data_IF_693295086557
#
_entry.id   IF_693295086557
#
_cell.length_a   1.000
_cell.length_b   1.000
_cell.length_c   1.000
_cell.angle_alpha   90.00
_cell.angle_beta   90.00
_cell.angle_gamma   90.00
#
_symmetry.space_group_name_H-M   'P 1'
#
loop_
_entity.id
_entity.type
_entity.pdbx_description
1 polymer ?
#
# COMPACT_ATOMS: atom_id res chain seq x y z
N UNK A 1 24.35 8.91 -2.40
CA UNK A 1 23.20 8.09 -4.24
C UNK A 1 22.26 7.57 -3.18
N UNK A 2 21.17 7.32 -3.40
CA UNK A 2 19.41 6.10 -3.03
C UNK A 2 20.23 5.05 -3.80
N UNK A 3 20.42 4.22 -3.59
CA UNK A 3 20.21 2.89 -3.99
C UNK A 3 18.82 2.96 -5.10
N UNK A 4 19.45 2.26 -6.23
CA UNK A 4 18.59 2.26 -7.49
C UNK A 4 16.85 1.29 -6.62
N UNK A 5 16.13 1.71 -7.20
CA UNK A 5 14.43 1.17 -6.89
C UNK A 5 14.52 -0.27 -7.24
N UNK A 6 14.03 -1.48 -7.35
CA UNK A 6 13.80 -2.72 -7.80
C UNK A 6 13.15 -2.42 -9.39
N UNK A 7 13.39 -2.95 -10.29
CA UNK A 7 12.24 -2.61 -11.34
C UNK A 7 11.16 -3.32 -11.20
N UNK A 8 9.89 -2.72 -11.90
CA UNK A 8 8.37 -2.75 -11.79
C UNK A 8 8.67 -4.12 -12.95
N UNK A 9 7.20 -5.21 -12.35
CA UNK A 9 6.77 -6.16 -13.57
C UNK A 9 6.46 -5.36 -15.14
N UNK A 10 6.70 -5.98 -16.02
CA UNK A 10 6.25 -5.51 -17.59
C UNK A 10 4.70 -5.09 -17.88
N UNK A 11 4.28 -4.13 -18.17
CA UNK A 11 2.65 -4.05 -18.84
C UNK A 11 2.79 -5.58 -19.57
N UNK A 12 1.52 -5.91 -19.38
CA UNK A 12 0.61 -7.27 -20.27
C UNK A 12 1.27 -8.43 -19.03
N UNK A 13 2.04 -8.14 -18.15
CA UNK A 13 2.62 -9.67 -17.15
C UNK A 13 0.84 -10.14 -16.50
N UNK A 14 0.91 -11.24 -16.70
CA UNK A 14 -0.45 -11.48 -15.51
C UNK A 14 -0.06 -12.49 -14.72
N UNK A 15 -0.46 -11.93 -13.20
CA UNK A 15 -0.06 -12.69 -11.94
C UNK A 15 -0.94 -12.59 -11.49
N UNK A 16 -1.49 -14.14 -10.73
CA UNK A 16 -2.82 -14.75 -10.14
C UNK A 16 -4.00 -14.21 -10.81
N UNK A 17 -4.12 -14.05 -11.94
CA UNK A 17 -5.36 -13.73 -13.08
C UNK A 17 -5.09 -12.76 -13.19
N UNK A 18 -4.62 -11.48 -12.61
CA UNK A 18 -4.53 -10.48 -13.19
C UNK A 18 -3.31 -9.81 -13.79
N UNK A 19 -3.95 -8.92 -15.19
CA UNK A 19 -2.76 -8.36 -16.23
C UNK A 19 -2.29 -7.19 -15.60
N UNK A 20 -1.32 -6.80 -15.29
CA UNK A 20 -0.12 -5.09 -15.10
C UNK A 20 -0.65 -4.45 -16.27
N UNK A 21 -1.11 -3.20 -16.56
CA UNK A 21 -1.69 -2.20 -16.93
C UNK A 21 -0.46 -1.55 -17.08
N UNK A 22 -0.08 -0.72 -15.58
CA UNK A 22 1.07 0.08 -15.92
C UNK A 22 1.75 -0.07 -14.15
N UNK A 23 2.25 0.22 -13.93
CA UNK A 23 2.96 0.83 -12.26
C UNK A 23 2.10 2.04 -12.34
N UNK A 24 1.66 2.53 -11.05
CA UNK A 24 1.19 3.58 -10.84
C UNK A 24 1.95 4.27 -9.41
N UNK A 25 2.74 3.29 -8.69
CA UNK A 25 3.44 3.65 -7.39
C UNK A 25 4.41 2.88 -7.02
N UNK A 26 5.88 3.63 -6.22
CA UNK A 26 6.51 2.95 -5.91
C UNK A 26 6.83 2.98 -4.21
N UNK A 27 7.27 2.59 -3.72
CA UNK A 27 7.46 2.95 -2.03
C UNK A 27 8.55 2.04 -1.92
N UNK A 28 8.95 2.12 -0.64
CA UNK A 28 10.67 1.59 0.24
C UNK A 28 9.77 0.16 0.26
N UNK A 29 8.95 -0.31 0.59
CA UNK A 29 8.63 -1.55 0.73
C UNK A 29 7.64 -1.75 -0.56
N UNK A 30 7.82 -1.81 -1.90
CA UNK A 30 6.50 -2.05 -2.21
C UNK A 30 6.77 -1.54 -3.89
N UNK A 31 6.25 -2.12 -4.96
CA UNK A 31 5.24 -1.55 -6.07
C UNK A 31 3.80 -1.46 -6.23
N UNK A 32 3.21 -0.56 -6.50
CA UNK A 32 1.65 -0.79 -6.79
C UNK A 32 1.75 -0.43 -8.49
N UNK A 33 0.62 -1.79 -8.99
CA UNK A 33 0.56 -1.59 -10.35
C UNK A 33 -1.25 -1.38 -10.34
N UNK A 34 -1.37 -0.90 -11.07
CA UNK A 34 -3.03 -1.17 -11.85
C UNK A 34 -3.07 -2.05 -12.78
N UNK A 35 -4.11 -2.76 -12.43
CA UNK A 35 -3.89 -4.07 -12.97
C UNK A 35 -5.68 -4.04 -13.47
N UNK A 36 -5.82 -4.95 -14.36
CA UNK A 36 -7.50 -5.78 -14.63
C UNK A 36 -7.69 -7.23 -14.33
N UNK A 37 -8.82 -7.62 -13.75
CA UNK A 37 -8.90 -9.37 -14.04
C UNK A 37 -9.44 -9.60 -14.88
N UNK A 38 -10.16 -10.66 -15.51
CA UNK A 38 -10.29 -11.38 -16.27
C UNK A 38 -11.88 -10.76 -17.29
N UNK A 39 -12.58 -9.96 -16.06
CA UNK A 39 -13.73 -9.07 -16.48
C UNK A 39 -13.41 -7.69 -16.66
N UNK A 40 -11.82 -7.48 -17.22
CA UNK A 40 -11.71 -6.20 -17.42
C UNK A 40 -11.73 -4.87 -16.09
N UNK A 41 -12.03 -5.45 -14.93
CA UNK A 41 -12.17 -4.52 -13.77
C UNK A 41 -10.84 -4.10 -13.36
N UNK A 42 -10.46 -2.82 -13.21
CA UNK A 42 -9.43 -2.34 -12.63
C UNK A 42 -9.21 -2.43 -11.53
N UNK A 43 -8.18 -2.87 -10.46
CA UNK A 43 -7.95 -2.82 -9.09
C UNK A 43 -6.44 -2.49 -9.05
N UNK A 44 -6.19 -1.99 -7.74
CA UNK A 44 -4.71 -1.87 -7.68
C UNK A 44 -4.30 -3.50 -6.86
N UNK A 45 -2.77 -3.40 -7.45
CA UNK A 45 -2.27 -4.53 -7.11
C UNK A 45 -0.78 -3.96 -6.66
N UNK A 46 -0.79 -4.37 -5.19
CA UNK A 46 0.74 -4.36 -4.52
C UNK A 46 1.21 -5.66 -4.16
N UNK A 47 2.76 -5.12 -4.77
CA UNK A 47 4.09 -6.18 -4.52
C UNK A 47 4.21 -5.73 -3.86
N UNK A 48 4.97 -6.93 -2.64
CA UNK A 48 6.03 -6.88 -1.55
C UNK A 48 7.34 -6.98 -2.03
N UNK A 49 8.22 -5.58 -2.63
CA UNK A 49 9.26 -5.51 -2.86
C UNK A 49 9.84 -4.33 -2.42
N UNK A 50 10.60 -4.41 -1.01
CA UNK A 50 11.47 -3.85 -0.39
C UNK A 50 12.79 -3.43 -0.68
N UNK A 51 13.11 -2.70 -1.33
CA UNK A 51 14.50 -1.88 -2.00
C UNK A 51 15.42 -2.03 -1.18
N UNK A 52 15.11 -1.91 0.24
CA UNK A 52 16.42 -2.05 0.82
C UNK A 52 17.13 -3.67 1.18
N UNK A 53 15.98 -4.61 0.68
CA UNK A 53 16.25 -5.88 0.64
C UNK A 53 16.53 -7.03 -0.57
N UNK A 54 15.65 -6.65 -1.48
CA UNK A 54 15.47 -7.20 -2.70
C UNK A 54 15.19 -6.14 -3.89
N UNK A 55 16.80 -6.48 -4.58
CA UNK A 55 16.40 -6.19 -6.24
C UNK A 55 15.54 -6.91 -7.12
N UNK A 56 15.50 -6.21 -8.89
CA UNK A 56 15.15 -7.07 -9.91
C UNK A 56 15.60 -5.73 -10.95
N UNK A 57 15.79 -6.60 -11.76
CA UNK A 57 16.30 -6.44 -13.65
C UNK A 57 15.09 -6.52 -13.86
N UNK A 58 14.72 -5.12 -15.34
CA UNK A 58 14.14 -5.21 -15.91
C UNK A 58 13.96 -6.57 -16.67
N UNK A 59 12.17 -6.61 -16.94
CA UNK A 59 12.38 -7.61 -17.53
C UNK A 59 12.14 -9.37 -16.66
N UNK A 60 12.47 -9.36 -15.49
CA UNK A 60 12.67 -10.69 -14.74
C UNK A 60 11.29 -9.77 -13.72
N UNK A 61 10.81 -11.61 -13.36
CA UNK A 61 9.79 -11.51 -12.52
C UNK A 61 9.69 -11.55 -11.03
N UNK A 62 11.34 -12.28 -11.01
CA UNK A 62 11.36 -13.09 -9.53
C UNK A 62 12.56 -12.29 -8.75
N UNK A 63 12.24 -11.45 -7.45
CA UNK A 63 13.04 -10.43 -6.91
C UNK A 63 14.11 -11.30 -6.35
N UNK A 64 15.53 -10.81 -6.38
CA UNK A 64 16.68 -11.52 -6.11
C UNK A 64 17.04 -11.03 -4.92
N UNK A 65 17.45 -11.18 -4.06
CA UNK A 65 17.64 -11.47 -2.06
C UNK A 65 18.89 -12.01 -2.01
N UNK A 66 19.52 -11.43 -1.92
CA UNK A 66 20.91 -11.88 -0.86
C UNK A 66 20.75 -12.52 0.39
N UNK A 67 22.02 -13.92 0.51
CA UNK A 67 21.95 -14.77 1.55
C UNK A 67 21.41 -14.23 3.32
N UNK A 68 22.20 -12.71 3.37
CA UNK A 68 22.08 -12.62 4.37
C UNK A 68 21.12 -11.64 4.37
N UNK A 69 20.31 -11.30 4.30
CA UNK A 69 19.40 -10.78 3.82
C UNK A 69 17.32 -11.55 3.86
N UNK A 70 17.77 -12.84 3.49
CA UNK A 70 16.59 -13.59 3.26
C UNK A 70 15.93 -13.88 4.36
N UNK A 71 16.51 -14.19 5.70
CA UNK A 71 15.62 -14.43 6.92
C UNK A 71 14.39 -13.21 7.41
N UNK A 72 15.27 -11.50 7.10
CA UNK A 72 14.21 -10.46 6.92
C UNK A 72 13.29 -10.36 6.03
N UNK A 73 13.73 -10.75 5.02
CA UNK A 73 12.85 -11.06 3.76
C UNK A 73 11.70 -11.52 4.07
N UNK A 74 11.99 -12.95 4.27
CA UNK A 74 10.98 -14.28 4.87
C UNK A 74 9.76 -13.41 5.75
N UNK A 75 10.43 -12.66 6.81
CA UNK A 75 9.44 -12.05 8.05
C UNK A 75 8.82 -10.98 7.48
N UNK A 76 9.36 -10.36 6.72
CA UNK A 76 8.22 -9.05 6.08
C UNK A 76 7.54 -9.46 5.03
N UNK A 77 7.68 -10.95 3.94
CA UNK A 77 6.51 -11.22 3.79
C UNK A 77 5.51 -12.04 4.49
N UNK A 78 6.02 -12.51 5.32
CA UNK A 78 5.01 -13.08 6.29
C UNK A 78 3.95 -11.73 7.09
N UNK A 79 4.46 -10.93 7.26
CA UNK A 79 3.65 -9.68 8.11
C UNK A 79 3.24 -9.15 7.05
N UNK A 80 3.72 -8.84 6.07
CA UNK A 80 2.50 -8.36 4.71
C UNK A 80 1.15 -9.38 4.79
N UNK A 81 1.74 -10.38 3.91
CA UNK A 81 0.58 -11.60 3.81
C UNK A 81 -0.76 -11.81 5.05
N UNK A 82 0.34 -11.40 6.35
CA UNK A 82 -0.81 -11.55 7.50
C UNK A 82 -1.47 -10.25 7.45
N UNK A 83 -0.66 -8.54 7.32
CA UNK A 83 -1.74 -7.56 7.00
C UNK A 83 -3.00 -7.74 6.34
N UNK A 84 -2.62 -8.74 4.55
CA UNK A 84 -3.53 -8.46 3.43
C UNK A 84 -4.95 -9.16 4.21
N UNK A 85 -4.33 -10.19 4.77
CA UNK A 85 -5.61 -11.08 5.63
C UNK A 85 -6.17 -10.35 6.30
N UNK A 86 -5.65 -9.77 7.39
CA UNK A 86 -6.53 -8.87 8.27
C UNK A 86 -7.24 -8.08 7.61
N UNK A 87 -6.80 -6.92 7.04
CA UNK A 87 -7.12 -5.73 6.34
C UNK A 87 -8.42 -6.61 5.42
N UNK A 88 -8.37 -7.64 4.45
CA UNK A 88 -9.63 -8.42 3.67
C UNK A 88 -10.92 -8.49 4.71
N UNK A 89 -10.65 -8.93 6.49
CA UNK A 89 -11.87 -8.53 6.86
C UNK A 89 -11.96 -7.52 7.71
N UNK A 90 -11.83 -6.53 6.77
CA UNK A 90 -12.29 -5.19 7.11
C UNK A 90 -13.21 -4.55 5.78
N UNK A 91 -14.59 -4.29 6.00
CA UNK A 91 -15.57 -3.69 4.94
C UNK A 91 -15.89 -2.24 5.88
N UNK A 92 -15.19 -1.18 4.81
CA UNK A 92 -16.24 0.11 5.81
C UNK A 92 -15.64 1.25 4.39
N UNK A 93 -16.17 2.13 4.10
CA UNK A 93 -15.88 3.20 3.10
C UNK A 93 -14.66 3.97 3.13
N UNK A 94 -14.21 4.00 4.73
CA UNK A 94 -12.94 4.59 5.20
C UNK A 94 -11.76 3.80 5.19
N UNK A 95 -11.68 2.59 4.45
CA UNK A 95 -10.76 1.81 4.72
C UNK A 95 -10.59 1.00 3.23
N UNK A 96 -9.18 1.10 3.16
CA UNK A 96 -9.12 0.41 1.64
C UNK A 96 -9.60 -1.09 1.59
N UNK A 97 -10.18 -1.57 0.59
CA UNK A 97 -10.70 -2.84 0.55
C UNK A 97 -10.06 -3.93 0.05
N UNK A 98 -9.35 -4.87 0.49
CA UNK A 98 -8.50 -5.79 0.12
C UNK A 98 -9.70 -7.04 -0.75
N UNK A 99 -9.69 -7.74 -1.78
CA UNK A 99 -10.09 -8.30 -3.00
C UNK A 99 -9.38 -9.55 -2.76
N UNK A 100 -8.39 -9.99 -2.94
CA UNK A 100 -7.67 -11.17 -2.93
C UNK A 100 -5.88 -10.55 -2.30
N UNK A 101 -5.39 -12.06 -1.99
CA UNK A 101 -3.92 -12.09 -1.79
C UNK A 101 -3.07 -13.50 -1.80
N UNK A 102 -2.58 -13.49 -2.46
CA UNK A 102 -1.61 -14.63 -3.44
C UNK A 102 -0.33 -14.45 -2.93
N UNK A 103 0.17 -15.91 -2.98
CA UNK A 103 1.85 -15.57 -3.33
C UNK A 103 1.95 -16.45 -4.91
N UNK A 104 3.28 -15.28 -5.68
CA UNK A 104 3.61 -16.06 -6.83
C UNK A 104 5.32 -15.21 -6.73
N UNK A 105 6.07 -15.80 -7.60
CA UNK A 105 6.88 -15.04 -8.01
C UNK A 105 7.87 -14.83 -6.87
N UNK A 106 8.33 -15.79 -6.44
CA UNK A 106 8.64 -15.49 -5.01
C UNK A 106 8.27 -14.47 -3.42
N UNK A 107 7.27 -14.03 -3.99
CA UNK A 107 6.50 -12.91 -3.54
C UNK A 107 5.25 -12.83 -3.39
N UNK A 108 4.52 -11.90 -2.53
CA UNK A 108 3.42 -11.66 -1.86
C UNK A 108 2.76 -10.83 -2.37
N UNK A 109 1.52 -10.89 -3.49
CA UNK A 109 0.78 -9.36 -3.86
C UNK A 109 -0.42 -9.40 -3.14
N UNK A 110 -0.90 -8.37 -3.21
CA UNK A 110 -2.79 -7.61 -2.65
C UNK A 110 -2.93 -6.81 -3.53
N UNK A 111 -4.67 -7.50 -4.05
CA UNK A 111 -5.04 -7.21 -4.85
C UNK A 111 -6.32 -6.38 -3.61
N UNK A 112 -6.60 -4.89 -4.34
CA UNK A 112 -7.47 -3.90 -3.65
C UNK A 112 -8.57 -3.29 -4.65
N UNK A 113 -9.07 -2.69 -4.12
CA UNK A 113 -10.28 -1.98 -5.02
C UNK A 113 -9.27 -0.36 -5.55
N UNK A 114 -9.47 -0.27 -6.79
CA UNK A 114 -8.77 0.56 -7.76
C UNK A 114 -9.30 2.29 -7.17
N UNK A 115 -8.84 3.31 -6.55
CA UNK A 115 -9.30 4.47 -6.01
C UNK A 115 -8.94 5.47 -7.53
N UNK A 116 -10.23 5.96 -7.70
CA UNK A 116 -9.94 7.55 -8.09
C UNK A 116 -9.87 8.93 -7.77
N UNK A 117 -8.92 9.70 -7.41
CA UNK A 117 -8.45 10.54 -7.07
C UNK A 117 -6.98 11.33 -6.06
N UNK A 118 -6.46 11.58 -5.42
CA UNK A 118 -5.34 12.23 -5.03
C UNK A 118 -5.13 11.74 -3.60
N UNK A 119 -3.77 11.70 -3.38
CA UNK A 119 -3.70 11.45 -1.78
C UNK A 119 -3.64 13.01 -1.23
N UNK A 120 -3.87 13.07 0.40
CA UNK A 120 -3.95 14.48 0.98
C UNK A 120 -2.21 15.05 0.83
N UNK A 121 -1.69 14.12 0.69
CA UNK A 121 -0.27 14.90 0.31
C UNK A 121 -0.13 15.55 -0.81
N UNK A 122 -0.91 15.10 -2.20
CA UNK A 122 -0.63 15.74 -3.12
C UNK A 122 -1.48 16.99 -3.41
N UNK A 123 -2.58 16.91 -2.89
CA UNK A 123 -3.33 18.12 -2.82
C UNK A 123 -2.14 19.31 -1.71
N UNK A 124 -1.43 18.92 -0.87
CA UNK A 124 -0.85 19.85 -0.30
C UNK A 124 0.48 20.19 -0.94
N UNK A 125 0.80 19.21 -1.89
CA UNK A 125 2.01 20.18 -2.90
C UNK A 125 2.15 20.80 -4.07
N UNK A 126 0.74 20.29 -4.56
CA UNK A 126 -0.28 20.79 -5.46
C UNK A 126 -0.74 22.27 -5.02
N UNK A 127 -0.99 22.48 -3.80
CA UNK A 127 -1.26 23.71 -3.58
C UNK A 127 -0.11 24.95 -2.93
N UNK A 128 1.00 24.18 -2.65
CA UNK A 128 2.35 24.48 -2.03
C UNK A 128 2.93 25.58 -3.72
N UNK A 129 2.81 24.51 -4.55
CA UNK A 129 3.70 24.78 -6.49
C UNK A 129 2.31 26.14 -6.68
N UNK A 130 1.25 25.86 -6.20
CA UNK A 130 0.14 27.12 -6.96
C UNK A 130 0.58 28.48 -6.14
N UNK A 131 1.25 27.84 -5.00
CA UNK A 131 1.07 29.13 -4.14
C UNK A 131 0.01 29.75 -3.11
N UNK A 132 -0.79 28.79 -3.39
CA UNK A 132 -1.74 29.11 -2.95
C UNK A 132 -1.84 29.29 -1.20
N UNK A 133 -2.72 30.21 -0.72
CA UNK A 133 -2.84 30.36 0.93
C UNK A 133 -3.32 29.26 1.51
N UNK A 134 -4.23 28.64 0.94
CA UNK A 134 -4.91 27.55 2.10
C UNK A 134 -4.87 26.04 0.91
N UNK A 135 -4.54 25.24 1.63
CA UNK A 135 -4.32 23.72 0.61
C UNK A 135 -6.11 23.32 0.97
N UNK A 136 -6.74 23.20 1.67
CA UNK A 136 -8.32 22.83 1.99
C UNK A 136 -9.17 23.67 2.61
N UNK A 137 -10.37 23.81 2.35
CA UNK A 137 -11.25 24.35 3.72
C UNK A 137 -11.01 24.00 5.16
N UNK A 138 -11.55 24.43 5.95
CA UNK A 138 -11.88 23.81 7.44
C UNK A 138 -13.10 23.00 7.78
N UNK A 139 -14.02 23.06 6.77
CA UNK A 139 -15.18 22.51 6.91
C UNK A 139 -14.62 20.85 6.29
N UNK A 140 -14.21 21.19 4.77
CA UNK A 140 -13.35 20.12 4.69
C UNK A 140 -12.22 19.01 5.38
N UNK A 141 -11.52 19.44 6.02
CA UNK A 141 -10.71 19.24 7.03
C UNK A 141 -11.27 18.46 7.96
N UNK A 142 -12.29 18.67 8.40
CA UNK A 142 -12.99 18.44 9.50
C UNK A 142 -14.03 17.63 9.08
N UNK A 143 -14.27 17.48 7.84
CA UNK A 143 -15.28 16.03 7.20
C UNK A 143 -14.68 15.02 6.89
N UNK A 144 -13.30 15.48 6.42
CA UNK A 144 -12.17 14.02 6.20
C UNK A 144 -11.53 13.46 7.36
N UNK A 145 -11.44 13.91 8.48
CA UNK A 145 -11.07 13.64 9.41
C UNK A 145 -12.00 12.83 10.10
N UNK A 146 -13.33 13.37 10.02
CA UNK A 146 -14.49 12.60 10.43
C UNK A 146 -14.52 11.09 10.00
N UNK A 147 -14.55 10.92 9.32
CA UNK A 147 -14.52 9.86 7.96
C UNK A 147 -13.15 9.25 8.37
N UNK A 148 -11.87 9.42 8.65
CA UNK A 148 -10.74 8.91 9.00
C UNK A 148 -10.84 8.25 10.48
N UNK A 149 -11.23 9.12 11.72
CA UNK A 149 -11.69 8.69 12.34
C UNK A 149 -12.84 7.28 12.53
N UNK A 150 -13.85 7.47 11.83
CA UNK A 150 -14.27 5.87 11.65
C UNK A 150 -13.88 5.16 11.50
N UNK A 151 -13.30 5.21 9.96
CA UNK A 151 -12.11 3.93 9.40
C UNK A 151 -11.34 3.57 10.63
N UNK A 152 -10.53 4.67 11.23
CA UNK A 152 -9.44 3.72 12.08
C UNK A 152 -10.12 2.87 13.49
N UNK A 153 -11.59 3.56 13.82
CA UNK A 153 -12.40 2.72 14.67
C UNK A 153 -12.57 1.17 14.22
N UNK A 154 -13.32 0.73 13.19
CA UNK A 154 -13.07 -0.11 12.51
C UNK A 154 -12.31 -0.72 12.41
N UNK A 155 -10.85 -0.28 12.15
CA UNK A 155 -9.58 -0.79 12.02
C UNK A 155 -9.41 -1.53 13.71
N UNK A 156 -9.22 -0.50 14.61
CA UNK A 156 -9.00 -0.95 16.18
C UNK A 156 -10.01 -1.61 16.64
N UNK A 157 -11.24 -2.44 16.17
CA UNK A 157 -12.44 -3.13 16.47
C UNK A 157 -11.99 -4.48 15.48
N UNK A 158 -11.45 -4.29 14.70
CA UNK A 158 -10.47 -5.89 14.10
C UNK A 158 -9.15 -6.03 14.97
N UNK A 159 -8.60 -5.59 15.61
CA UNK A 159 -7.55 -6.11 16.56
C UNK A 159 -6.39 -4.92 15.99
N UNK A 160 -6.50 -4.68 14.77
CA UNK A 160 -5.58 -4.23 13.52
C UNK A 160 -4.97 -2.40 14.02
N UNK A 161 -3.55 -1.79 13.45
CA UNK A 161 -3.11 -0.93 14.07
C UNK A 161 -2.87 0.16 12.54
N UNK A 162 -2.84 1.30 12.21
CA UNK A 162 -2.34 1.56 11.12
C UNK A 162 -0.99 1.72 11.32
N UNK A 163 -0.45 2.16 11.87
CA UNK A 163 1.26 1.86 11.79
C UNK A 163 2.00 3.53 11.55
N UNK A 164 1.47 3.87 10.18
CA UNK A 164 1.81 5.18 9.71
C UNK A 164 0.88 5.63 8.96
N UNK A 165 0.36 6.27 9.69
CA UNK A 165 -0.81 7.49 9.52
C UNK A 165 -0.14 8.59 9.22
N UNK A 166 0.11 9.46 8.04
CA UNK A 166 0.09 10.54 7.28
C UNK A 166 -0.16 10.78 5.76
N UNK A 167 -0.20 12.22 5.64
CA UNK A 167 -0.33 12.81 4.01
C UNK A 167 -0.62 11.84 2.96
N UNK A 168 0.13 11.17 2.94
CA UNK A 168 0.49 10.59 1.88
C UNK A 168 -0.66 9.15 1.67
N UNK A 169 -0.75 8.43 2.81
CA UNK A 169 -1.60 7.36 3.22
C UNK A 169 -2.81 7.52 3.68
N UNK A 170 -3.52 8.96 3.75
CA UNK A 170 -4.73 9.06 3.47
C UNK A 170 -5.50 9.79 1.72
N UNK A 171 -6.04 9.04 1.46
CA UNK A 171 -6.70 9.00 -0.04
C UNK A 171 -7.85 9.81 -0.03
N UNK A 172 -7.77 10.67 -1.45
CA UNK A 172 -8.93 11.77 -1.37
C UNK A 172 -9.34 11.24 -2.58
N UNK A 173 -10.79 11.02 -2.04
CA UNK A 173 -11.68 10.48 -3.36
C UNK A 173 -12.10 11.60 -4.78
N UNK A 174 -12.34 11.50 -5.94
CA UNK A 174 -13.02 12.06 -6.68
C UNK A 174 -14.23 12.51 -5.70
N UNK A 175 -15.02 12.03 -5.16
CA UNK A 175 -16.44 11.70 -4.36
C UNK A 175 -16.36 12.59 -3.13
N UNK A 176 -15.31 12.92 -3.11
CA UNK A 176 -14.75 13.89 -1.66
C UNK A 176 -14.85 12.86 -0.39
N UNK A 177 -14.69 11.66 -0.39
CA UNK A 177 -14.17 10.68 0.77
C UNK A 177 -12.70 10.46 1.12
N UNK A 178 -12.39 10.53 2.14
CA UNK A 178 -11.31 9.85 2.97
C UNK A 178 -11.23 8.16 3.29
N UNK A 179 -10.04 7.84 2.62
CA UNK A 179 -9.64 6.57 2.75
C UNK A 179 -8.61 6.25 2.81
N UNK A 180 -8.09 5.32 4.35
CA UNK A 180 -6.60 4.57 4.77
C UNK A 180 -6.19 3.66 3.33
N UNK A 181 -5.45 3.96 3.47
CA UNK A 181 -3.90 3.23 2.54
C UNK A 181 -2.74 2.86 3.31
N UNK A 182 -2.40 1.63 2.41
CA UNK A 182 -1.07 1.76 2.98
C UNK A 182 -0.62 0.90 4.44
N UNK A 183 -1.05 0.31 4.92
CA UNK A 183 -1.07 -0.08 6.48
C UNK A 183 0.13 -0.89 6.41
N UNK A 184 1.36 -0.46 7.60
CA UNK A 184 3.12 -0.17 8.07
C UNK A 184 2.86 -1.64 8.48
N UNK A 185 2.84 -2.66 8.96
CA UNK A 185 2.64 -3.97 9.72
C UNK A 185 3.93 -4.55 8.96
N UNK A 186 4.33 -4.43 7.52
CA UNK A 186 5.06 -4.91 6.67
C UNK A 186 6.50 -3.89 6.97
N UNK A 187 6.20 -2.67 7.11
CA UNK A 187 7.26 -1.54 7.65
C UNK A 187 8.22 -1.92 9.05
N UNK A 188 7.27 -1.80 9.74
CA UNK A 188 7.66 -2.21 11.02
C UNK A 188 8.60 -3.36 11.52
N UNK A 189 8.36 -4.36 10.90
CA UNK A 189 9.19 -5.42 10.82
C UNK A 189 10.81 -5.08 9.91
N UNK A 190 11.11 -4.37 9.53
CA UNK A 190 12.24 -3.39 8.61
C UNK A 190 13.05 -2.33 9.50
N UNK A 191 12.20 -1.82 9.85
CA UNK A 191 12.33 -0.50 10.91
C UNK A 191 13.14 -1.29 12.08
N UNK A 192 12.99 -2.15 12.64
CA UNK A 192 12.90 -2.69 14.28
C UNK A 192 14.17 -3.62 14.06
N UNK A 193 15.95 -3.83 13.94
CA UNK A 193 15.88 -4.84 14.49
C UNK A 193 16.39 -5.23 16.39
N UNK A 194 14.89 -5.72 16.44
CA UNK A 194 14.70 -5.95 17.85
C UNK A 194 13.56 -6.35 18.67
N UNK A 195 12.74 -4.82 18.23
CA UNK A 195 11.36 -4.83 19.12
C UNK A 195 9.89 -4.54 17.83
N UNK A 196 9.33 -6.03 17.16
CA UNK A 196 8.41 -5.83 16.38
C UNK A 196 6.82 -5.64 17.20
N UNK A 197 6.45 -4.70 17.26
CA UNK A 197 4.94 -4.48 17.63
C UNK A 197 4.51 -5.38 16.17
N UNK A 198 3.85 -6.13 16.89
CA UNK A 198 2.60 -6.93 16.42
C UNK A 198 1.27 -5.89 16.10
N UNK A 199 1.51 -5.93 14.54
CA UNK A 199 0.09 -5.00 14.27
C UNK A 199 -1.40 -5.18 14.42
N UNK A 200 -0.97 -6.89 14.97
CA UNK A 200 -2.73 -7.08 15.76
C UNK A 200 -2.49 -7.33 17.42
N UNK A 201 -2.93 -6.63 18.05
CA UNK A 201 -2.73 -6.94 20.20
C UNK A 201 -4.07 -7.75 20.26
N UNK A 202 -3.71 -7.94 21.25
CA UNK A 202 -4.35 -9.59 22.16
C UNK A 202 -5.68 -8.43 22.95
#
# INVERSE_FOLDING_TARGET
>A
MSKPKPAPLPSGTVVGGYQIVKKIAAGGFGIVYLAEDETRHLVALKEYLPASLADRSPGELIPRVKPEKQPLYRLGLKSFFEEGRSLAQISHASVVSVLNFFRENETVYMVMNYLQGDTMQDFIVTARDLKREKVLRESTIRSLFDEILRGLRIVHQHKMLHLDIKPANIFITDDNRAVLIDFGAAREVLSKEGNFIRPMYT
#
